data_IF_511171211854
#
_entry.id   IF_511171211854
#
_cell.length_a   1.000
_cell.length_b   1.000
_cell.length_c   1.000
_cell.angle_alpha   90.00
_cell.angle_beta   90.00
_cell.angle_gamma   90.00
#
_symmetry.space_group_name_H-M   'P 1'
#
loop_
_entity.id
_entity.type
_entity.pdbx_description
1 polymer ?
#
# COMPACT_ATOMS: atom_id res chain seq x y z
N UNK A 1 2.78 -14.08 14.43
CA UNK A 1 1.36 -13.92 14.69
C UNK A 1 0.87 -15.52 15.20
N UNK A 2 0.55 -16.15 16.27
CA UNK A 2 -0.12 -17.02 15.68
C UNK A 2 -1.76 -17.18 15.36
N UNK A 3 -1.91 -18.67 15.67
CA UNK A 3 -3.43 -18.74 15.18
C UNK A 3 -4.35 -17.13 16.07
N UNK A 4 -3.90 -16.73 17.15
CA UNK A 4 -4.79 -15.49 17.82
C UNK A 4 -4.77 -14.30 16.52
N UNK A 5 -6.43 -14.12 16.99
CA UNK A 5 -6.21 -12.74 16.18
C UNK A 5 -5.83 -11.22 17.31
N UNK A 6 -5.18 -10.76 16.18
CA UNK A 6 -4.26 -10.01 16.79
C UNK A 6 -5.02 -8.37 16.13
N UNK A 7 -4.86 -7.53 16.67
CA UNK A 7 -5.19 -5.68 16.07
C UNK A 7 -4.11 -5.30 16.16
N UNK A 8 -3.59 -4.71 14.84
CA UNK A 8 -2.47 -4.55 14.95
C UNK A 8 -2.58 -3.35 14.12
N UNK A 9 -1.45 -2.66 13.34
CA UNK A 9 -1.48 -1.38 12.66
C UNK A 9 -1.57 -1.91 10.93
N UNK A 10 -2.28 -0.94 9.82
CA UNK A 10 -2.73 -1.20 8.96
C UNK A 10 -0.88 -0.40 8.04
N UNK A 11 -0.37 -0.70 7.10
CA UNK A 11 0.38 -0.08 6.53
C UNK A 11 -0.37 -0.02 4.77
N UNK A 12 -0.17 1.34 4.52
CA UNK A 12 -0.86 1.73 3.54
C UNK A 12 0.49 1.94 2.58
N UNK A 13 0.26 1.41 0.79
CA UNK A 13 1.31 1.25 -0.04
C UNK A 13 0.92 2.30 -1.05
N UNK A 14 0.98 3.87 -1.25
CA UNK A 14 0.86 4.26 -2.27
C UNK A 14 2.30 4.75 -3.44
N UNK A 15 1.70 4.00 -4.65
CA UNK A 15 2.72 4.03 -5.77
C UNK A 15 1.88 4.59 -6.76
N UNK A 16 2.90 5.72 -7.76
CA UNK A 16 2.00 6.35 -8.55
C UNK A 16 3.09 6.67 -9.83
N UNK A 17 2.17 7.34 -10.96
CA UNK A 17 2.91 7.06 -12.26
C UNK A 17 2.07 8.69 -12.62
N UNK A 18 3.22 10.09 -12.82
CA UNK A 18 2.63 11.31 -12.59
C UNK A 18 3.75 11.67 -13.73
N UNK A 19 3.54 12.65 -14.97
CA UNK A 19 4.47 13.36 -15.56
C UNK A 19 4.47 14.79 -15.57
N UNK A 20 3.55 15.68 -15.15
CA UNK A 20 3.69 17.10 -14.34
C UNK A 20 3.39 17.55 -12.78
N UNK A 21 3.20 16.65 -12.28
CA UNK A 21 2.77 16.52 -10.67
C UNK A 21 1.36 17.18 -10.75
N UNK A 22 0.51 17.26 -11.73
CA UNK A 22 -1.08 17.74 -11.56
C UNK A 22 -1.60 16.69 -11.45
N UNK A 23 -1.31 16.26 -12.69
CA UNK A 23 -2.44 14.75 -12.40
C UNK A 23 -1.35 13.17 -12.05
N UNK A 24 -2.04 12.32 -11.43
CA UNK A 24 -0.77 11.10 -11.26
C UNK A 24 -1.93 10.04 -10.87
N UNK A 25 -1.88 8.63 -11.68
CA UNK A 25 -2.39 7.59 -11.60
C UNK A 25 -2.06 6.27 -11.03
N UNK A 26 -2.36 5.73 -10.13
CA UNK A 26 -1.69 5.04 -9.08
C UNK A 26 -1.02 3.95 -10.15
N UNK A 27 0.37 3.79 -9.35
CA UNK A 27 0.36 2.55 -10.68
C UNK A 27 0.07 1.27 -10.69
N UNK A 28 0.11 0.32 -11.98
CA UNK A 28 0.01 -0.75 -11.76
C UNK A 28 0.78 -2.41 -11.64
N UNK A 29 0.92 -2.48 -9.86
CA UNK A 29 1.79 -3.50 -9.71
C UNK A 29 1.67 -4.90 -10.20
N UNK A 30 2.28 -5.33 -10.41
CA UNK A 30 1.83 -6.50 -10.81
C UNK A 30 1.28 -7.52 -9.68
N UNK A 31 0.47 -8.73 -9.67
CA UNK A 31 -0.33 -9.18 -8.68
C UNK A 31 0.72 -9.70 -7.60
N UNK A 32 1.82 -10.54 -8.71
CA UNK A 32 3.03 -11.17 -8.06
C UNK A 32 3.61 -10.52 -6.91
N UNK A 33 4.03 -9.36 -7.63
CA UNK A 33 4.73 -8.20 -6.91
C UNK A 33 3.98 -7.76 -5.82
N UNK A 34 2.69 -7.70 -5.84
CA UNK A 34 2.01 -6.88 -4.79
C UNK A 34 1.83 -8.28 -3.00
N UNK A 35 2.08 -9.40 -3.76
CA UNK A 35 1.92 -10.48 -2.81
C UNK A 35 3.52 -10.77 -2.11
N UNK A 36 4.89 -10.63 -2.61
CA UNK A 36 6.13 -10.49 -2.24
C UNK A 36 6.09 -9.46 -1.41
N UNK A 37 5.54 -8.24 -1.61
CA UNK A 37 5.45 -7.08 -1.03
C UNK A 37 5.12 -7.03 0.66
N UNK A 38 3.36 -7.65 0.49
CA UNK A 38 3.28 -7.93 1.58
C UNK A 38 3.44 -9.22 2.77
N UNK A 39 3.94 -10.32 1.97
CA UNK A 39 4.33 -11.12 2.91
C UNK A 39 5.68 -10.38 3.43
N UNK A 40 6.38 -10.02 2.55
CA UNK A 40 8.07 -9.18 2.89
C UNK A 40 7.24 -8.37 4.61
N UNK A 41 6.84 -7.13 4.24
CA UNK A 41 6.32 -6.37 4.97
C UNK A 41 5.70 -7.09 6.51
N UNK A 42 4.86 -8.40 6.64
CA UNK A 42 4.04 -8.57 7.03
C UNK A 42 5.14 -9.88 8.77
N UNK A 43 6.06 -10.19 7.57
CA UNK A 43 6.82 -11.17 8.44
C UNK A 43 8.28 -10.84 9.07
N UNK A 44 8.27 -8.85 8.64
CA UNK A 44 9.47 -8.37 9.19
C UNK A 44 9.54 -7.15 9.74
N UNK A 45 8.48 -6.57 10.08
CA UNK A 45 8.06 -5.53 10.89
C UNK A 45 6.68 -6.07 11.76
N UNK A 46 7.20 -6.39 12.65
CA UNK A 46 5.95 -6.23 14.37
C UNK A 46 5.10 -5.30 14.66
N UNK A 47 3.63 -5.72 14.91
CA UNK A 47 2.77 -4.61 14.67
C UNK A 47 2.55 -4.02 13.36
N UNK A 48 2.42 -5.19 12.17
CA UNK A 48 1.62 -4.76 11.19
C UNK A 48 1.14 -5.91 10.46
N UNK A 49 -0.17 -5.61 10.69
CA UNK A 49 -0.76 -7.25 10.61
C UNK A 49 -1.38 -7.44 8.78
N UNK A 50 -1.11 -5.85 8.06
CA UNK A 50 -2.33 -5.68 7.08
C UNK A 50 -1.92 -4.76 5.98
N UNK A 51 -1.29 -5.08 4.79
CA UNK A 51 -1.09 -4.07 3.83
C UNK A 51 -2.07 -3.85 2.65
N UNK A 52 -2.40 -2.51 2.52
CA UNK A 52 -3.71 -1.97 1.47
C UNK A 52 -2.66 -0.83 0.42
N UNK A 53 -3.08 -1.25 -0.58
CA UNK A 53 -2.77 -0.48 -1.74
C UNK A 53 -3.92 0.25 -2.45
N UNK A 54 -3.36 1.90 -2.45
CA UNK A 54 -4.39 2.95 -2.95
C UNK A 54 -4.19 3.11 -4.19
N UNK A 55 -5.79 2.90 -4.44
CA UNK A 55 -5.94 2.87 -6.12
C UNK A 55 -6.49 3.93 -6.47
N UNK A 56 -6.43 5.31 -6.07
CA UNK A 56 -7.21 6.41 -6.22
C UNK A 56 -6.49 7.51 -7.24
N UNK A 57 -6.52 7.77 -8.15
CA UNK A 57 -5.93 8.86 -8.96
C UNK A 57 -6.43 10.52 -8.58
N UNK A 58 -5.40 10.62 -8.76
CA UNK A 58 -5.26 11.91 -8.52
C UNK A 58 -5.31 12.85 -9.82
N UNK A 59 -6.70 13.94 -9.71
CA UNK A 59 -7.55 14.03 -8.98
C UNK A 59 -8.75 12.89 -9.32
N UNK A 60 -9.64 12.89 -7.86
CA UNK A 60 -9.74 13.91 -7.19
C UNK A 60 -8.56 13.86 -5.76
N UNK A 61 -7.89 12.48 -5.71
CA UNK A 61 -7.18 12.75 -4.43
C UNK A 61 -5.78 13.36 -4.84
N UNK A 62 -5.18 13.49 -3.24
CA UNK A 62 -3.84 13.93 -3.54
C UNK A 62 -3.10 12.53 -3.40
N UNK A 63 -1.42 12.94 -3.76
CA UNK A 63 -0.92 11.98 -3.49
C UNK A 63 -0.53 11.45 -2.03
N UNK A 64 -0.09 12.25 -1.35
CA UNK A 64 -0.21 12.34 0.03
C UNK A 64 -1.43 11.94 0.70
N UNK A 65 -1.07 11.38 1.73
CA UNK A 65 -2.94 10.96 2.57
C UNK A 65 -3.10 12.78 3.75
N UNK A 66 -2.42 13.50 3.84
CA UNK A 66 -2.11 14.76 4.89
C UNK A 66 -1.75 16.00 4.11
#
# INVERSE_FOLDING_TARGET
MGDNRTYEHVCLLRAITSEDGMTADFFNLKKNFMQIISNKIINNIKGINRVVYDITSKPPSTIELE
#
